data_IF_433719623941
#
_entry.id   IF_433719623941
#
_cell.length_a   1.000
_cell.length_b   1.000
_cell.length_c   1.000
_cell.angle_alpha   90.00
_cell.angle_beta   90.00
_cell.angle_gamma   90.00
#
_symmetry.space_group_name_H-M   'P 1'
#
loop_
_entity.id
_entity.type
_entity.pdbx_description
1 polymer ?
#
# COMPACT_ATOMS: atom_id res chain seq x y z
N UNK A 1 -10.99 2.98 -2.64
CA UNK A 1 -11.01 2.58 -1.55
C UNK A 1 -12.07 3.30 -0.51
N UNK A 2 -12.75 2.51 -0.28
CA UNK A 2 -14.14 3.18 0.98
C UNK A 2 -13.82 2.77 1.80
N UNK A 3 -14.67 3.51 3.21
CA UNK A 3 -14.67 3.70 4.04
C UNK A 3 -15.45 2.11 4.69
N UNK A 4 -16.22 1.86 4.28
CA UNK A 4 -16.42 0.40 4.79
C UNK A 4 -15.70 -0.84 4.29
N UNK A 5 -14.32 -0.83 3.45
CA UNK A 5 -13.14 -1.75 3.28
C UNK A 5 -12.37 -1.41 4.82
N UNK A 6 -12.42 -0.72 5.41
CA UNK A 6 -11.17 -0.26 6.41
C UNK A 6 -11.39 -1.02 7.36
N UNK A 7 -10.40 -1.55 8.38
CA UNK A 7 -10.28 -2.16 9.55
C UNK A 7 -11.01 -1.75 10.08
N UNK A 8 -11.46 -2.63 11.78
CA UNK A 8 -12.22 -1.99 12.67
C UNK A 8 -11.13 -0.48 13.53
N UNK A 9 -10.24 -0.72 13.42
CA UNK A 9 -9.61 0.37 14.20
C UNK A 9 -9.44 1.91 13.79
N UNK A 10 -9.85 1.88 12.37
CA UNK A 10 -10.59 3.53 12.16
C UNK A 10 -11.81 3.84 12.98
N UNK A 11 -12.37 2.96 13.40
CA UNK A 11 -13.82 3.21 14.64
C UNK A 11 -13.20 3.14 15.81
N UNK A 12 -11.91 3.51 16.35
CA UNK A 12 -11.17 3.52 17.71
C UNK A 12 -10.12 4.42 17.25
N UNK A 13 -10.71 5.73 17.73
CA UNK A 13 -10.01 7.02 17.56
C UNK A 13 -8.51 6.62 18.26
N UNK A 14 -8.40 6.51 19.10
CA UNK A 14 -7.20 6.51 20.39
C UNK A 14 -6.35 5.13 20.06
N UNK A 15 -7.28 4.01 19.82
CA UNK A 15 -5.94 2.86 18.91
C UNK A 15 -5.08 3.24 17.74
N UNK A 16 -6.17 4.13 17.05
CA UNK A 16 -5.43 4.35 15.74
C UNK A 16 -4.14 5.42 16.10
N UNK A 17 -4.36 6.46 16.59
CA UNK A 17 -3.69 7.17 17.07
C UNK A 17 -2.53 6.81 17.53
N UNK A 18 -2.65 5.62 18.62
CA UNK A 18 -1.53 4.93 19.28
C UNK A 18 -0.72 4.31 18.07
N UNK A 19 -1.25 3.24 17.32
CA UNK A 19 -0.73 2.79 16.55
C UNK A 19 0.08 3.79 15.44
N UNK A 20 -0.32 4.67 15.03
CA UNK A 20 0.34 5.53 13.81
C UNK A 20 1.95 6.35 14.41
N UNK A 21 1.81 6.35 16.04
CA UNK A 21 2.92 6.63 16.91
C UNK A 21 3.84 5.25 16.75
N UNK A 22 3.22 4.17 16.60
CA UNK A 22 4.64 2.62 16.74
C UNK A 22 4.70 2.45 15.44
N UNK A 23 4.17 3.48 14.03
CA UNK A 23 4.69 2.57 12.90
C UNK A 23 6.37 2.49 12.71
N UNK A 24 6.08 1.58 11.34
CA UNK A 24 7.75 1.31 11.60
C UNK A 24 7.97 1.29 9.67
N UNK A 25 8.97 1.65 9.22
CA UNK A 25 9.41 1.62 7.79
C UNK A 25 9.89 0.37 7.28
N UNK A 26 9.46 -0.38 6.30
CA UNK A 26 9.60 -1.80 6.12
C UNK A 26 9.42 -1.73 4.56
N UNK A 27 10.52 -2.59 3.89
CA UNK A 27 10.82 -2.95 2.30
C UNK A 27 10.11 -4.35 2.60
N UNK A 28 9.25 -4.84 1.70
CA UNK A 28 8.48 -6.18 1.66
C UNK A 28 8.88 -6.99 0.23
N UNK A 29 8.88 -8.44 0.44
CA UNK A 29 9.68 -9.09 -0.76
C UNK A 29 8.20 -9.23 -1.74
N UNK A 30 8.75 -10.24 -2.13
CA UNK A 30 7.43 -10.55 -3.25
C UNK A 30 6.67 -11.28 -2.41
N UNK A 31 7.29 -12.10 -1.78
CA UNK A 31 5.85 -13.04 -0.82
C UNK A 31 4.84 -11.39 -0.24
N UNK A 32 5.48 -11.18 0.74
CA UNK A 32 4.91 -10.54 1.39
C UNK A 32 3.73 -9.44 0.57
N UNK A 33 4.03 -8.30 -0.43
CA UNK A 33 3.26 -7.99 -1.50
C UNK A 33 2.34 -8.31 -1.67
N UNK A 34 2.45 -9.77 -2.26
CA UNK A 34 1.08 -10.85 -2.85
C UNK A 34 -0.08 -10.60 -1.23
N UNK A 35 0.78 -10.91 -0.20
CA UNK A 35 -0.15 -11.29 0.76
C UNK A 35 -0.84 -10.21 1.48
N UNK A 36 -0.93 -9.01 1.19
CA UNK A 36 -1.37 -8.11 1.36
C UNK A 36 -3.14 -7.80 0.77
N UNK A 37 -3.41 -7.60 1.70
CA UNK A 37 -5.00 -7.29 1.38
C UNK A 37 -5.32 -5.87 1.07
N UNK A 38 -6.70 -5.71 0.07
CA UNK A 38 -7.15 -4.34 -0.49
C UNK A 38 -6.15 -3.58 -1.39
N UNK A 39 -5.23 -4.12 -2.28
CA UNK A 39 -4.06 -4.01 -3.58
C UNK A 39 -4.46 -4.69 -4.62
N UNK A 40 -3.89 -4.19 -5.70
CA UNK A 40 -3.56 -4.79 -7.10
C UNK A 40 -2.59 -5.04 -7.46
N UNK A 41 -1.36 -5.34 -5.99
CA UNK A 41 -0.25 -5.23 -6.54
C UNK A 41 -0.32 -6.25 -7.14
N UNK A 42 -0.46 -7.69 -6.37
CA UNK A 42 -0.76 -9.32 -6.91
C UNK A 42 -0.78 -9.17 -8.19
N UNK A 43 -2.19 -8.49 -8.98
CA UNK A 43 -2.17 -8.27 -10.39
C UNK A 43 -0.86 -8.33 -11.01
N UNK A 44 -0.93 -6.87 -10.46
CA UNK A 44 0.80 -6.41 -11.21
C UNK A 44 2.11 -7.35 -11.20
N UNK A 45 2.23 -8.15 -10.43
CA UNK A 45 3.30 -8.39 -10.09
C UNK A 45 2.77 -9.93 -10.85
N UNK A 46 1.83 -10.32 -11.25
CA UNK A 46 1.35 -11.18 -12.30
C UNK A 46 1.01 -10.96 -13.73
N UNK A 47 1.37 -9.76 -14.17
CA UNK A 47 1.09 -9.17 -15.55
C UNK A 47 2.05 -9.46 -16.15
N UNK A 48 1.96 -9.76 -17.22
CA UNK A 48 3.28 -9.47 -18.94
C UNK A 48 3.68 -8.04 -18.81
N UNK A 49 3.03 -7.06 -18.85
CA UNK A 49 3.32 -5.76 -19.22
C UNK A 49 2.71 -5.24 -17.75
N UNK A 50 3.73 -5.12 -16.84
CA UNK A 50 3.67 -4.66 -15.28
C UNK A 50 3.39 -3.17 -15.49
N UNK A 51 4.17 -2.32 -16.26
CA UNK A 51 3.97 -0.91 -16.60
C UNK A 51 2.45 -0.41 -17.02
N UNK A 52 2.23 -1.16 -17.78
CA UNK A 52 0.82 -0.75 -18.75
C UNK A 52 -0.47 -1.28 -17.78
N UNK A 53 -0.36 -2.56 -17.15
CA UNK A 53 -1.50 -2.84 -16.03
C UNK A 53 -1.62 -1.66 -15.49
N UNK A 54 -0.66 -1.20 -14.48
CA UNK A 54 -0.12 -0.05 -13.19
C UNK A 54 -1.13 1.13 -13.73
N UNK A 55 -0.26 1.64 -15.30
CA UNK A 55 -1.03 2.59 -15.63
C UNK A 55 -2.87 2.69 -15.96
N UNK A 56 -2.88 1.84 -16.33
CA UNK A 56 -4.42 1.35 -16.70
C UNK A 56 -5.17 1.65 -15.65
N UNK A 57 -4.77 0.84 -14.16
CA UNK A 57 -5.37 0.85 -12.91
C UNK A 57 -5.29 2.55 -12.68
N UNK A 58 -4.27 3.04 -12.68
CA UNK A 58 -3.94 4.15 -11.79
C UNK A 58 -5.22 5.08 -12.56
N UNK A 59 -5.11 5.11 -13.87
CA UNK A 59 -6.01 6.09 -14.72
C UNK A 59 -7.83 5.57 -14.46
N UNK A 60 -7.86 4.40 -14.18
CA UNK A 60 -9.69 3.87 -13.63
C UNK A 60 -9.71 4.17 -12.36
N UNK A 61 -8.74 4.48 -11.52
CA UNK A 61 -9.00 5.42 -10.26
C UNK A 61 -8.74 6.69 -9.90
N UNK A 62 -8.73 7.45 -10.98
CA UNK A 62 -8.47 9.04 -11.54
C UNK A 62 -7.20 8.96 -10.89
N UNK A 63 -5.98 8.99 -10.67
CA UNK A 63 -5.15 8.89 -10.06
C UNK A 63 -3.83 9.45 -11.75
N UNK A 64 -2.97 10.79 -10.91
CA UNK A 64 -1.91 11.38 -11.99
C UNK A 64 -0.88 10.83 -11.88
N UNK A 65 -1.16 9.46 -12.49
CA UNK A 65 0.68 8.34 -12.88
C UNK A 65 1.41 8.81 -13.51
N UNK A 66 1.36 10.03 -14.06
CA UNK A 66 2.80 10.86 -14.93
C UNK A 66 3.02 11.07 -13.13
N UNK A 67 2.30 11.74 -12.68
CA UNK A 67 3.87 12.71 -11.34
C UNK A 67 3.70 11.81 -10.65
N UNK A 68 3.62 10.08 -10.15
CA UNK A 68 3.76 9.57 -9.16
C UNK A 68 5.02 8.71 -10.16
N UNK A 69 4.78 8.24 -10.91
CA UNK A 69 6.00 7.83 -11.83
C UNK A 69 7.52 8.66 -11.92
N UNK A 70 7.29 9.64 -12.42
CA UNK A 70 8.45 10.96 -11.97
C UNK A 70 8.81 11.40 -10.51
N UNK A 71 8.06 10.89 -10.02
CA UNK A 71 8.56 11.39 -8.44
C UNK A 71 9.22 10.04 -7.97
N UNK A 72 8.48 8.62 -8.46
CA UNK A 72 9.46 7.80 -7.82
C UNK A 72 10.80 7.95 -8.50
N UNK A 73 10.80 7.90 -9.94
CA UNK A 73 12.08 8.04 -10.61
C UNK A 73 13.19 9.57 -10.11
N UNK A 74 12.93 10.54 -9.19
CA UNK A 74 13.13 11.47 -8.56
C UNK A 74 13.67 11.41 -6.95
N UNK A 75 13.03 10.04 -6.70
CA UNK A 75 13.14 9.95 -5.16
C UNK A 75 12.49 11.21 -4.98
N UNK A 76 11.57 11.86 -4.98
CA UNK A 76 10.85 12.59 -4.44
C UNK A 76 10.17 12.06 -3.48
N UNK A 77 9.95 12.68 -2.30
CA UNK A 77 9.36 12.51 -0.95
C UNK A 77 7.79 12.41 -1.07
N UNK A 78 7.25 11.30 -1.59
CA UNK A 78 5.73 11.03 -1.44
C UNK A 78 5.62 10.22 -0.14
N UNK A 79 4.43 10.61 0.69
CA UNK A 79 3.79 9.61 1.87
C UNK A 79 4.03 8.08 1.51
N UNK A 80 4.56 7.40 2.25
CA UNK A 80 4.80 5.80 1.57
C UNK A 80 3.50 5.63 1.58
N UNK A 81 3.23 4.23 1.24
CA UNK A 81 1.63 3.64 0.86
C UNK A 81 1.91 2.80 2.58
N UNK A 82 0.38 3.10 2.89
CA UNK A 82 0.56 2.44 4.31
C UNK A 82 -0.53 1.25 5.03
N UNK A 83 0.29 0.61 5.28
CA UNK A 83 0.13 -0.85 6.00
C UNK A 83 -0.44 -1.35 7.03
N UNK A 84 -1.68 -1.73 7.48
CA UNK A 84 -1.85 -2.40 8.70
C UNK A 84 -1.78 -3.90 9.25
N UNK A 85 -0.72 -4.03 9.80
CA UNK A 85 -0.66 -5.48 10.29
C UNK A 85 -1.46 -5.92 11.62
N UNK A 86 -2.02 -6.67 11.32
CA UNK A 86 -2.73 -7.07 12.63
C UNK A 86 -2.41 -8.44 13.74
N UNK A 87 -2.95 -8.90 14.87
CA UNK A 87 -2.15 -9.69 15.71
C UNK A 87 -1.58 -10.81 15.44
N UNK A 88 -2.20 -11.01 13.92
CA UNK A 88 -1.81 -12.58 13.27
C UNK A 88 -0.44 -12.48 12.32
N UNK A 89 -0.58 -11.59 11.81
CA UNK A 89 0.35 -11.15 10.41
C UNK A 89 -0.23 -10.78 9.67
N UNK A 90 -1.63 -10.80 9.68
CA UNK A 90 -2.27 -10.38 8.35
C UNK A 90 -1.72 -8.84 7.78
N UNK A 91 -1.98 -8.47 6.83
CA UNK A 91 -1.31 -7.27 6.10
C UNK A 91 -3.14 -6.40 5.28
N UNK A 92 -3.25 -5.83 5.30
CA UNK A 92 -4.36 -4.78 5.13
C UNK A 92 -3.79 -3.32 4.53
N UNK A 93 -3.95 -3.12 2.91
CA UNK A 93 -3.56 -1.91 2.27
C UNK A 93 -4.76 -0.69 2.85
N UNK A 94 -3.99 -0.04 3.44
CA UNK A 94 -5.02 1.52 3.70
C UNK A 94 -4.39 2.94 2.94
N UNK A 95 -3.86 3.13 2.23
CA UNK A 95 -3.59 3.97 1.13
C UNK A 95 -2.10 3.41 0.42
N UNK A 96 -1.98 4.91 -0.77
CA UNK A 96 -0.93 4.66 -1.60
C UNK A 96 -1.00 3.37 -2.35
N UNK A 97 -2.27 2.92 -2.92
CA UNK A 97 -2.42 1.38 -3.82
C UNK A 97 -1.76 2.31 -5.16
N UNK A 98 -1.49 3.36 -5.36
CA UNK A 98 -1.63 3.59 -6.91
C UNK A 98 0.58 3.98 -7.03
N UNK A 99 1.05 4.52 -5.52
CA UNK A 99 2.33 4.49 -5.77
C UNK A 99 3.14 3.16 -5.50
N UNK A 100 2.08 2.13 -4.46
CA UNK A 100 2.79 0.81 -4.68
C UNK A 100 2.52 -0.01 -5.89
N UNK A 101 1.55 0.16 -6.69
CA UNK A 101 1.60 -0.56 -8.00
C UNK A 101 2.43 0.11 -8.74
N UNK A 102 2.66 1.21 -9.09
CA UNK A 102 3.70 2.01 -10.32
C UNK A 102 5.18 1.53 -9.74
N UNK A 103 5.47 1.50 -8.08
CA UNK A 103 6.68 1.37 -7.81
C UNK A 103 7.26 0.12 -7.99
N UNK A 104 6.38 -1.17 -7.81
CA UNK A 104 6.49 -2.27 -8.17
C UNK A 104 6.79 -2.59 -9.79
N UNK A 105 5.77 -2.17 -9.99
CA UNK A 105 5.95 -2.12 -12.11
C UNK A 105 7.36 -1.56 -12.23
N UNK A 106 7.51 -0.74 -11.79
CA UNK A 106 9.03 -0.01 -12.40
C UNK A 106 10.27 -0.61 -11.52
N UNK A 107 9.85 -2.02 -10.98
CA UNK A 107 11.27 -2.65 -10.43
C UNK A 107 11.80 -1.61 -9.05
N UNK A 108 11.19 -1.01 -8.41
CA UNK A 108 11.85 -0.33 -7.41
C UNK A 108 11.33 -1.01 -5.89
N UNK A 109 11.89 -0.71 -5.13
CA UNK A 109 11.61 -1.65 -3.62
C UNK A 109 11.04 -0.52 -2.94
N UNK A 110 10.17 -0.33 -2.67
CA UNK A 110 9.69 1.41 -2.08
C UNK A 110 9.44 1.10 -0.35
N UNK A 111 9.70 2.07 0.17
CA UNK A 111 9.55 1.62 1.83
C UNK A 111 7.98 1.42 2.29
N UNK A 112 7.42 0.57 2.80
CA UNK A 112 5.94 0.57 3.23
C UNK A 112 6.23 1.24 4.65
N UNK A 113 5.24 2.15 5.06
CA UNK A 113 4.62 2.15 6.85
C UNK A 113 3.40 0.79 7.22
N UNK A 114 4.34 0.37 7.92
CA UNK A 114 3.27 -0.53 8.67
C UNK A 114 2.75 -0.09 10.27
N UNK A 115 2.11 -0.37 10.83
CA UNK A 115 0.97 -0.31 11.59
C UNK A 115 0.73 -1.28 12.00
N UNK A 116 1.15 -1.75 13.36
CA UNK A 116 1.19 -2.95 14.01
C UNK A 116 -0.43 -2.68 14.85
N UNK A 117 -0.89 -3.61 14.87
CA UNK A 117 -2.56 -3.49 15.30
C UNK A 117 -3.14 -5.00 15.97
N UNK A 118 -3.32 -4.53 17.40
CA UNK A 118 -3.27 -5.39 18.38
C UNK A 118 -4.71 -6.59 17.92
N UNK A 119 -5.38 -5.88 17.83
CA UNK A 119 -6.33 -7.07 17.15
C UNK A 119 -6.61 -7.33 15.77
N UNK A 120 -7.52 -8.75 15.70
CA UNK A 120 -7.82 -8.74 14.28
C UNK A 120 -8.26 -8.09 13.33
N UNK A 121 -7.95 -8.08 11.99
CA UNK A 121 -8.36 -7.42 11.10
C UNK A 121 -9.85 -8.46 10.31
N UNK A 122 -10.62 -7.36 10.07
CA UNK A 122 -11.93 -8.69 10.09
C UNK A 122 -12.19 -8.74 8.51
#
# INVERSE_FOLDING_TARGET
>A
YTKSKLPNFWKDRDDGRSMIKTASYEFFDEKELRSISNTDVGEILDSENKMERAIELAKDYGKNYKRIIDGIKKKVEFPPPLVVKDSKGKLYLLGGNSRLMLGVAMGYNLPVKVISWSKKIQ
#
